data_IF_992774164000
#
_entry.id   IF_992774164000
#
_cell.length_a   1.000
_cell.length_b   1.000
_cell.length_c   1.000
_cell.angle_alpha   90.00
_cell.angle_beta   90.00
_cell.angle_gamma   90.00
#
_symmetry.space_group_name_H-M   'P 1'
#
loop_
_entity.id
_entity.type
_entity.pdbx_description
1 polymer ?
#
# COMPACT_ATOMS: atom_id res chain seq x y z
N UNK A 1 -4.92 19.83 5.08
CA UNK A 1 -5.34 19.19 3.07
C UNK A 1 -4.19 19.83 2.33
N UNK A 2 -3.29 18.64 1.24
CA UNK A 2 -2.53 19.51 0.72
C UNK A 2 -3.23 20.15 -0.83
N UNK A 3 -2.60 20.77 -1.04
CA UNK A 3 -3.75 21.31 -2.40
C UNK A 3 -3.31 19.98 -3.84
N UNK A 4 -4.49 20.20 -4.26
CA UNK A 4 -4.76 19.41 -5.57
C UNK A 4 -3.39 19.50 -6.61
N UNK A 5 -2.46 18.94 -6.71
CA UNK A 5 -1.42 19.03 -7.93
C UNK A 5 -2.08 18.89 -8.92
N UNK A 6 -3.03 17.86 -9.24
CA UNK A 6 -3.38 17.63 -10.59
C UNK A 6 -3.78 19.02 -11.51
N UNK A 7 -3.80 19.31 -12.60
CA UNK A 7 -3.83 20.41 -13.38
C UNK A 7 -5.55 20.04 -14.05
N UNK A 8 -6.54 21.12 -13.99
CA UNK A 8 -7.70 21.54 -14.26
C UNK A 8 -8.01 20.94 -15.98
N UNK A 9 -9.30 20.66 -15.94
CA UNK A 9 -9.48 20.10 -17.20
C UNK A 9 -9.17 21.29 -18.27
N UNK A 10 -8.69 20.88 -19.65
CA UNK A 10 -8.61 22.36 -20.18
C UNK A 10 -9.50 22.07 -21.67
N UNK A 11 -9.59 23.16 -22.45
CA UNK A 11 -10.85 23.00 -23.39
C UNK A 11 -10.98 21.45 -23.65
N UNK A 12 -10.34 20.90 -24.35
CA UNK A 12 -10.40 19.68 -25.06
C UNK A 12 -10.73 18.36 -24.06
N UNK A 13 -10.25 18.65 -22.71
CA UNK A 13 -10.63 17.78 -21.82
C UNK A 13 -12.58 17.91 -21.39
N UNK A 14 -12.45 19.20 -21.57
CA UNK A 14 -13.90 19.96 -21.37
C UNK A 14 -15.35 18.72 -22.67
N UNK A 15 -14.16 19.39 -23.86
CA UNK A 15 -15.13 18.83 -24.70
C UNK A 15 -15.39 17.15 -25.04
N UNK A 16 -14.78 16.75 -24.17
CA UNK A 16 -14.48 15.14 -24.54
C UNK A 16 -15.37 14.65 -23.59
N UNK A 17 -15.04 15.27 -22.17
CA UNK A 17 -15.98 15.04 -21.08
C UNK A 17 -17.50 15.41 -21.29
N UNK A 18 -18.25 16.72 -22.15
CA UNK A 18 -19.25 16.68 -22.73
C UNK A 18 -19.39 15.47 -23.73
N UNK A 19 -18.75 14.96 -24.43
CA UNK A 19 -19.41 14.08 -25.32
C UNK A 19 -19.74 12.83 -25.14
N UNK A 20 -19.38 12.60 -23.84
CA UNK A 20 -19.64 10.95 -23.12
C UNK A 20 -21.13 10.98 -23.15
N UNK A 21 -21.94 12.36 -23.23
CA UNK A 21 -23.58 12.18 -22.77
C UNK A 21 -24.02 12.35 -24.08
N UNK A 22 -23.51 13.04 -25.12
CA UNK A 22 -23.85 12.64 -26.51
C UNK A 22 -24.13 11.17 -26.85
N UNK A 23 -24.71 10.49 -28.42
CA UNK A 23 -24.51 9.83 -29.13
C UNK A 23 -23.35 9.74 -30.43
N UNK A 24 -22.10 11.03 -29.92
CA UNK A 24 -20.87 10.68 -30.56
C UNK A 24 -19.76 10.16 -30.08
N UNK A 25 -19.71 9.46 -28.50
CA UNK A 25 -19.03 9.41 -27.70
C UNK A 25 -18.94 7.60 -28.57
N UNK A 26 -17.76 7.48 -29.39
CA UNK A 26 -17.94 5.89 -29.95
C UNK A 26 -16.75 5.62 -29.10
N UNK A 27 -17.73 4.52 -28.05
CA UNK A 27 -17.15 3.63 -26.90
C UNK A 27 -15.64 2.78 -27.73
N UNK A 28 -16.30 2.01 -28.27
CA UNK A 28 -15.37 1.23 -28.84
C UNK A 28 -14.45 1.11 -29.84
N UNK A 29 -14.19 1.87 -30.44
CA UNK A 29 -13.03 3.11 -31.17
C UNK A 29 -12.07 3.56 -30.15
N UNK A 30 -12.69 4.30 -29.08
CA UNK A 30 -11.85 4.73 -28.11
C UNK A 30 -10.70 4.16 -27.59
N UNK A 31 -11.66 2.75 -26.97
CA UNK A 31 -10.73 2.12 -26.03
C UNK A 31 -10.14 0.75 -26.94
N UNK A 32 -10.27 1.09 -28.18
CA UNK A 32 -9.96 -0.17 -29.18
C UNK A 32 -8.11 1.01 -29.21
N UNK A 33 -8.05 1.81 -29.23
CA UNK A 33 -6.58 2.78 -29.18
C UNK A 33 -5.55 3.37 -27.88
N UNK A 34 -6.51 2.60 -26.63
CA UNK A 34 -5.87 2.48 -25.60
C UNK A 34 -4.73 2.22 -25.34
N UNK A 35 -3.92 2.81 -25.30
CA UNK A 35 -2.53 2.26 -24.75
C UNK A 35 -1.66 2.57 -23.00
N UNK A 36 -0.43 2.30 -22.82
CA UNK A 36 -0.07 2.97 -21.82
C UNK A 36 -0.15 4.42 -21.62
N UNK A 37 0.83 5.07 -22.80
CA UNK A 37 0.80 6.58 -22.72
C UNK A 37 -0.56 7.16 -22.84
N UNK A 38 -1.90 6.90 -22.99
CA UNK A 38 -3.25 7.18 -22.59
C UNK A 38 -3.71 7.40 -20.91
N UNK A 39 -2.59 6.56 -20.12
CA UNK A 39 -3.22 6.52 -19.23
C UNK A 39 -3.26 7.99 -18.15
N UNK A 40 -2.17 8.86 -18.59
CA UNK A 40 -2.11 10.36 -17.95
C UNK A 40 -3.71 10.56 -18.38
N UNK A 41 -4.19 10.65 -19.54
CA UNK A 41 -5.30 11.34 -19.88
C UNK A 41 -6.70 10.52 -19.77
N UNK A 42 -6.61 9.31 -19.06
CA UNK A 42 -7.54 8.54 -18.92
C UNK A 42 -7.59 8.86 -17.44
N UNK A 43 -6.90 8.96 -16.37
CA UNK A 43 -6.69 8.77 -15.14
C UNK A 43 -7.40 10.49 -14.84
N UNK A 44 -6.90 11.55 -15.91
CA UNK A 44 -7.16 12.53 -15.82
C UNK A 44 -9.13 12.86 -15.72
N UNK A 45 -9.32 12.08 -16.52
CA UNK A 45 -10.66 12.42 -17.25
C UNK A 45 -11.50 11.86 -16.16
N UNK A 46 -11.28 10.31 -15.54
CA UNK A 46 -11.59 9.79 -14.30
C UNK A 46 -12.00 10.58 -13.15
N UNK A 47 -11.15 11.22 -12.88
CA UNK A 47 -11.22 12.39 -12.01
C UNK A 47 -12.39 13.49 -11.82
N UNK A 48 -12.76 13.95 -12.59
CA UNK A 48 -13.53 14.98 -13.06
C UNK A 48 -15.03 14.47 -14.20
N UNK A 49 -14.73 13.18 -14.60
CA UNK A 49 -16.00 12.56 -14.72
C UNK A 49 -16.17 11.52 -14.12
N UNK A 50 -17.72 11.36 -13.48
CA UNK A 50 -17.91 9.87 -12.97
C UNK A 50 -18.68 8.98 -13.99
N UNK A 51 -19.35 9.63 -15.46
CA UNK A 51 -20.08 9.18 -16.47
C UNK A 51 -18.66 8.53 -16.58
N UNK A 52 -17.60 8.90 -16.88
CA UNK A 52 -16.40 8.28 -17.65
C UNK A 52 -15.71 6.93 -17.17
N UNK A 53 -15.74 7.56 -15.32
CA UNK A 53 -15.21 5.99 -14.57
C UNK A 53 -16.40 5.18 -14.25
N UNK A 54 -17.51 5.14 -14.67
CA UNK A 54 -19.03 4.18 -14.98
C UNK A 54 -18.69 3.60 -16.32
N UNK A 55 -18.10 4.16 -17.47
CA UNK A 55 -17.77 3.55 -18.49
C UNK A 55 -16.65 2.79 -18.63
N UNK A 56 -15.49 3.04 -17.87
CA UNK A 56 -14.25 2.35 -17.91
C UNK A 56 -14.53 1.23 -16.62
N UNK A 57 -15.63 1.50 -15.92
CA UNK A 57 -15.62 -0.02 -15.09
C UNK A 57 -16.60 -1.31 -15.75
N UNK A 58 -17.06 -1.06 -16.78
CA UNK A 58 -17.54 -1.87 -17.50
C UNK A 58 -16.83 -3.07 -18.06
N UNK A 59 -17.31 -4.70 -17.47
CA UNK A 59 -16.81 -5.86 -17.87
C UNK A 59 -15.94 -5.74 -19.15
N UNK A 60 -16.54 -5.34 -20.32
CA UNK A 60 -16.01 -5.66 -21.66
C UNK A 60 -14.39 -4.88 -21.39
N UNK A 61 -13.82 -4.17 -20.72
CA UNK A 61 -13.14 -3.33 -20.74
C UNK A 61 -12.09 -3.98 -19.61
N UNK A 62 -12.79 -4.97 -19.16
CA UNK A 62 -11.44 -5.61 -17.77
C UNK A 62 -10.27 -6.42 -18.18
N UNK A 63 -10.30 -6.66 -19.81
CA UNK A 63 -9.42 -7.27 -20.10
C UNK A 63 -7.92 -6.19 -20.10
N UNK A 64 -8.69 -5.07 -20.86
CA UNK A 64 -7.80 -4.00 -21.66
C UNK A 64 -7.07 -3.62 -19.98
N UNK A 65 -7.80 -3.73 -18.88
CA UNK A 65 -7.13 -2.83 -17.77
C UNK A 65 -6.12 -3.95 -16.96
N UNK A 66 -6.56 -5.34 -17.21
CA UNK A 66 -5.32 -6.06 -16.61
C UNK A 66 -4.22 -6.09 -17.22
N UNK A 67 -4.13 -6.32 -18.83
CA UNK A 67 -3.04 -5.65 -20.09
C UNK A 67 -2.35 -4.48 -19.45
N UNK A 68 -2.94 -3.17 -19.20
CA UNK A 68 -1.94 -1.98 -19.00
C UNK A 68 -1.91 -2.10 -17.41
N UNK A 69 -2.57 -2.77 -16.78
CA UNK A 69 -1.87 -2.62 -15.11
C UNK A 69 -0.34 -4.26 -15.16
N UNK A 70 -0.67 -4.95 -15.82
CA UNK A 70 0.32 -6.04 -16.24
C UNK A 70 1.91 -5.16 -16.80
N UNK A 71 1.17 -4.10 -17.46
CA UNK A 71 2.78 -3.61 -18.55
C UNK A 71 3.02 -2.41 -17.59
N UNK A 72 1.74 -1.73 -16.16
CA UNK A 72 2.53 -0.89 -15.79
C UNK A 72 3.85 -1.52 -15.12
N UNK A 73 3.44 -2.58 -14.41
CA UNK A 73 4.22 -2.96 -13.26
C UNK A 73 5.31 -3.49 -13.87
N UNK A 74 5.70 -3.63 -15.27
CA UNK A 74 6.74 -3.63 -16.02
C UNK A 74 7.60 -2.62 -16.16
N UNK A 75 6.88 -1.10 -16.15
CA UNK A 75 7.11 0.04 -16.11
C UNK A 75 7.93 0.71 -14.81
N UNK A 76 7.29 0.21 -14.25
CA UNK A 76 7.27 0.47 -12.51
C UNK A 76 8.47 -0.09 -11.95
N UNK A 77 9.13 -1.31 -12.61
CA UNK A 77 10.03 -2.22 -11.74
C UNK A 77 11.60 -2.49 -13.12
N UNK A 78 11.21 -1.35 -13.90
CA UNK A 78 12.12 -1.43 -15.42
C UNK A 78 13.57 -1.10 -14.76
N UNK A 79 13.94 -0.57 -13.32
CA UNK A 79 15.09 -0.40 -13.32
C UNK A 79 15.63 -1.69 -11.92
N UNK A 80 15.12 -2.76 -12.08
CA UNK A 80 15.08 -3.47 -11.01
C UNK A 80 15.83 -4.61 -12.30
N UNK A 81 16.66 -5.63 -11.54
CA UNK A 81 17.86 -6.63 -11.75
C UNK A 81 16.80 -7.47 -13.53
N UNK A 82 15.55 -7.50 -12.75
CA UNK A 82 14.60 -8.20 -13.99
C UNK A 82 13.21 -7.25 -13.61
N UNK A 83 12.65 -6.31 -14.83
CA UNK A 83 11.60 -6.18 -14.69
C UNK A 83 10.38 -7.09 -14.46
N UNK A 84 9.42 -6.65 -13.47
CA UNK A 84 8.24 -7.84 -13.41
C UNK A 84 7.05 -7.37 -14.08
N UNK A 85 6.41 -8.18 -14.41
CA UNK A 85 5.00 -7.64 -14.80
C UNK A 85 4.17 -8.03 -13.50
N UNK A 86 2.91 -7.25 -13.41
CA UNK A 86 1.77 -7.32 -12.30
C UNK A 86 0.75 -8.86 -12.61
N UNK A 87 0.60 -9.50 -11.73
CA UNK A 87 -0.64 -10.44 -12.12
C UNK A 87 -1.89 -10.00 -11.87
N UNK A 88 -2.62 -10.02 -12.75
CA UNK A 88 -3.96 -9.56 -13.39
C UNK A 88 -4.48 -10.36 -11.38
N UNK A 89 -5.62 -9.88 -10.88
CA UNK A 89 -6.37 -10.48 -9.91
C UNK A 89 -7.52 -11.57 -10.29
N UNK A 90 -7.70 -12.74 -10.29
CA UNK A 90 -8.74 -13.42 -11.04
C UNK A 90 -9.86 -13.69 -10.23
N UNK A 91 -9.45 -13.05 -8.83
CA UNK A 91 -11.10 -13.00 -8.03
C UNK A 91 -12.23 -12.00 -8.91
N UNK A 92 -13.49 -12.89 -8.79
CA UNK A 92 -14.66 -11.83 -9.41
C UNK A 92 -14.85 -10.28 -8.30
N UNK A 93 -13.96 -10.02 -7.73
CA UNK A 93 -14.35 -8.51 -6.50
C UNK A 93 -13.19 -7.76 -6.84
N UNK A 94 -12.48 -7.79 -8.30
CA UNK A 94 -11.32 -6.64 -8.27
C UNK A 94 -11.73 -5.95 -9.81
N UNK A 95 -11.55 -4.92 -8.86
CA UNK A 95 -11.70 -3.80 -10.50
C UNK A 95 -10.28 -3.09 -11.01
N UNK A 96 -10.42 -3.56 -11.49
CA UNK A 96 -8.59 -3.74 -12.60
C UNK A 96 -8.93 -1.94 -12.68
N UNK A 97 -9.36 -1.33 -13.10
CA UNK A 97 -9.51 -0.12 -13.30
C UNK A 97 -8.88 0.37 -12.57
N UNK A 98 -9.72 0.29 -10.96
CA UNK A 98 -9.42 0.91 -10.07
C UNK A 98 -7.84 0.46 -9.17
N UNK A 99 -7.45 -0.88 -9.84
CA UNK A 99 -6.15 -0.69 -9.20
C UNK A 99 -5.15 -0.61 -10.29
N UNK A 100 -5.13 -0.26 -11.42
CA UNK A 100 -4.64 0.75 -12.74
C UNK A 100 -4.65 1.93 -11.99
N UNK A 101 -5.35 2.41 -11.60
CA UNK A 101 -5.50 3.77 -11.16
C UNK A 101 -4.48 3.92 -9.87
N UNK A 102 -4.70 3.31 -8.91
CA UNK A 102 -3.54 3.02 -7.82
C UNK A 102 -2.51 3.08 -8.14
N UNK A 103 -1.94 2.28 -8.91
CA UNK A 103 -0.70 1.79 -9.74
C UNK A 103 0.08 3.08 -10.40
N UNK A 104 -1.19 3.72 -11.16
CA UNK A 104 -0.41 4.76 -12.05
C UNK A 104 -0.30 5.98 -11.27
N UNK A 105 -0.67 6.40 -9.61
CA UNK A 105 -0.48 7.31 -8.60
C UNK A 105 0.99 6.81 -8.42
N UNK A 106 1.41 5.10 -7.75
CA UNK A 106 2.45 5.29 -7.18
C UNK A 106 3.57 5.58 -8.27
N UNK A 107 3.33 5.24 -9.54
CA UNK A 107 4.31 5.47 -10.04
C UNK A 107 4.62 6.93 -10.62
N UNK A 108 3.67 7.44 -10.28
CA UNK A 108 4.08 9.28 -10.13
C UNK A 108 4.56 9.62 -8.90
N UNK A 109 4.87 8.72 -7.90
CA UNK A 109 5.38 9.08 -6.47
C UNK A 109 6.64 8.78 -6.53
N UNK A 110 7.17 7.58 -7.57
CA UNK A 110 8.58 6.99 -7.92
C UNK A 110 9.13 8.25 -8.53
N UNK A 111 8.61 8.53 -9.46
CA UNK A 111 9.06 9.75 -10.75
C UNK A 111 9.36 11.42 -9.82
N UNK A 112 8.46 11.10 -8.66
CA UNK A 112 8.29 12.48 -7.91
C UNK A 112 10.39 12.09 -7.06
N UNK A 113 9.98 11.11 -6.45
CA UNK A 113 11.27 10.25 -5.63
C UNK A 113 12.23 10.30 -6.40
N UNK A 114 12.91 10.12 -7.55
CA UNK A 114 13.83 10.22 -8.45
C UNK A 114 14.41 11.55 -8.36
N UNK A 115 13.33 11.82 -8.90
CA UNK A 115 13.51 13.80 -8.98
C UNK A 115 14.23 14.57 -7.86
N UNK A 116 14.13 13.95 -6.45
CA UNK A 116 14.68 14.65 -5.55
C UNK A 116 15.53 14.11 -4.58
N UNK A 117 16.67 12.82 -5.39
CA UNK A 117 17.16 12.23 -4.50
C UNK A 117 17.06 11.65 -3.90
N UNK A 118 15.78 11.14 -3.88
CA UNK A 118 15.48 9.40 -3.25
C UNK A 118 15.15 10.39 -1.70
N UNK A 119 14.99 11.30 -0.86
CA UNK A 119 14.52 12.31 -0.43
C UNK A 119 12.74 12.11 -0.38
N UNK A 120 11.69 11.89 0.91
CA UNK A 120 10.80 12.27 0.53
C UNK A 120 9.75 14.01 0.35
N UNK A 121 9.23 13.63 -0.54
CA UNK A 121 9.13 15.75 -1.07
C UNK A 121 7.46 15.83 -0.93
N UNK A 122 7.33 17.02 -1.11
CA UNK A 122 5.47 17.47 -0.79
C UNK A 122 4.42 16.71 -2.14
N UNK A 123 5.74 16.63 -3.28
CA UNK A 123 4.74 16.19 -4.53
C UNK A 123 4.81 14.64 -4.22
N UNK A 124 5.77 13.77 -4.10
CA UNK A 124 6.13 12.12 -3.67
C UNK A 124 4.62 12.34 -3.11
N UNK A 125 4.54 12.92 -1.64
CA UNK A 125 3.44 12.22 -0.76
C UNK A 125 2.30 12.68 -0.88
N UNK A 126 2.58 13.86 -2.01
CA UNK A 126 0.98 14.00 -2.61
C UNK A 126 0.38 12.75 -3.53
N UNK A 127 1.57 12.07 -4.40
CA UNK A 127 0.91 11.26 -5.57
C UNK A 127 0.80 9.94 -4.58
N UNK A 128 1.41 9.88 -3.23
CA UNK A 128 1.08 8.50 -2.46
C UNK A 128 -0.46 9.08 -1.96
N UNK A 129 -0.76 9.84 -1.16
CA UNK A 129 -2.36 9.77 -1.34
C UNK A 129 -2.83 9.95 -2.03
N UNK A 130 -2.79 10.37 -3.31
CA UNK A 130 -3.77 9.80 -4.14
C UNK A 130 -3.70 8.48 -4.77
N UNK A 131 -2.92 7.58 -4.72
CA UNK A 131 -3.10 6.22 -4.80
C UNK A 131 -3.30 5.24 -3.76
N UNK A 132 -2.95 5.80 -2.55
CA UNK A 132 -4.21 5.30 -1.24
C UNK A 132 -5.49 4.95 -1.50
N UNK A 133 -5.80 6.20 -1.99
CA UNK A 133 -7.46 6.29 -2.50
C UNK A 133 -8.04 5.16 -3.20
N UNK A 134 -7.15 4.57 -3.88
CA UNK A 134 -7.33 3.64 -4.80
C UNK A 134 -6.80 2.36 -4.24
N UNK A 135 -6.41 2.28 -2.98
CA UNK A 135 -5.99 0.81 -2.37
C UNK A 135 -4.76 0.20 -2.50
N UNK A 136 -3.65 1.41 -3.00
CA UNK A 136 -2.63 0.48 -3.70
C UNK A 136 -1.65 0.32 -2.32
N UNK A 137 -1.26 -1.23 -2.56
CA UNK A 137 -0.30 -1.28 -0.96
C UNK A 137 1.17 -1.04 -1.47
N UNK A 138 1.57 -0.66 -2.14
CA UNK A 138 2.48 0.01 -3.13
C UNK A 138 2.86 1.63 -2.02
N UNK A 139 1.36 2.13 -2.51
CA UNK A 139 1.58 3.57 -1.84
C UNK A 139 1.47 3.61 -0.27
N UNK A 140 0.67 2.19 0.44
CA UNK A 140 0.61 1.97 1.72
C UNK A 140 1.80 1.57 2.33
N UNK A 141 2.84 1.28 1.49
CA UNK A 141 3.98 0.74 2.25
C UNK A 141 5.21 1.74 2.39
N UNK A 142 4.88 2.26 1.21
CA UNK A 142 5.86 3.60 0.44
C UNK A 142 5.84 4.72 2.41
N UNK A 143 4.52 5.35 1.94
CA UNK A 143 4.09 6.12 3.39
C UNK A 143 4.55 5.89 4.25
N UNK A 144 3.82 4.02 5.18
CA UNK A 144 4.22 3.90 6.14
C UNK A 144 5.96 4.05 6.02
N UNK A 145 6.50 3.77 5.55
CA UNK A 145 7.98 4.04 5.64
C UNK A 145 8.72 5.59 5.70
N UNK A 146 7.55 6.51 5.41
CA UNK A 146 7.95 7.63 5.55
C UNK A 146 7.27 8.19 7.01
N UNK A 147 6.28 7.24 7.76
CA UNK A 147 5.61 7.66 8.56
C UNK A 147 6.60 7.39 9.50
N UNK A 148 7.51 6.18 9.53
CA UNK A 148 8.35 5.61 10.38
C UNK A 148 9.72 6.12 10.34
N UNK A 149 10.66 6.94 9.38
CA UNK A 149 11.40 8.25 9.45
C UNK A 149 11.25 9.20 10.04
N UNK A 150 10.07 9.85 9.88
CA UNK A 150 9.48 10.97 11.15
C UNK A 150 9.70 10.22 12.44
N UNK A 151 9.39 9.66 12.96
CA UNK A 151 9.29 8.77 14.10
C UNK A 151 11.00 9.42 14.69
N UNK A 152 11.79 8.82 13.68
CA UNK A 152 13.60 8.53 13.70
C UNK A 152 13.92 10.58 14.36
N UNK A 153 12.78 11.44 13.77
CA UNK A 153 13.67 12.47 14.02
C UNK A 153 12.33 13.00 15.47
N UNK A 154 11.61 12.53 15.76
CA UNK A 154 10.57 13.09 16.99
C UNK A 154 10.90 13.05 18.14
N UNK A 155 10.50 14.22 19.27
CA UNK A 155 10.20 14.52 20.24
C UNK A 155 9.06 14.17 21.25
N UNK A 156 8.46 14.19 20.31
CA UNK A 156 6.92 14.26 21.06
C UNK A 156 6.34 12.91 21.27
N UNK A 157 6.05 12.80 22.37
CA UNK A 157 5.56 10.95 22.88
C UNK A 157 3.88 10.94 22.58
N UNK A 158 2.76 11.76 22.78
CA UNK A 158 1.97 11.90 21.89
C UNK A 158 1.97 11.69 20.44
N UNK A 159 2.69 12.73 19.83
CA UNK A 159 2.48 12.25 17.92
C UNK A 159 3.21 11.13 17.90
N UNK A 160 4.26 10.23 18.32
CA UNK A 160 4.57 9.10 18.41
C UNK A 160 3.55 7.92 18.23
N UNK A 161 2.89 7.94 19.55
CA UNK A 161 1.28 7.10 19.33
C UNK A 161 0.78 7.23 18.21
N UNK A 162 -0.05 8.47 17.80
CA UNK A 162 -0.49 8.57 16.52
C UNK A 162 -0.18 7.80 15.39
N UNK A 163 1.21 8.33 15.53
CA UNK A 163 1.93 7.86 13.82
C UNK A 163 1.79 6.20 13.54
N UNK A 164 2.41 5.60 14.66
CA UNK A 164 1.78 4.48 14.94
C UNK A 164 0.65 3.91 15.07
N UNK A 165 -0.49 4.54 15.38
CA UNK A 165 -1.75 4.01 15.23
C UNK A 165 -2.10 4.35 13.61
N UNK A 166 -1.72 5.60 13.04
CA UNK A 166 -2.10 6.02 11.30
C UNK A 166 -1.30 4.50 10.40
N UNK A 167 0.18 4.27 11.17
CA UNK A 167 0.88 2.73 10.16
C UNK A 167 -0.44 1.40 10.38
N UNK A 168 -0.64 1.20 11.18
CA UNK A 168 -1.46 0.18 11.82
C UNK A 168 -3.02 0.31 10.94
N UNK A 169 -3.49 1.77 10.72
CA UNK A 169 -4.80 1.76 10.05
C UNK A 169 -4.58 1.65 9.01
N UNK A 170 -3.49 2.40 8.28
CA UNK A 170 -3.02 2.04 6.70
C UNK A 170 -2.84 0.24 6.06
N UNK A 171 -2.19 -0.60 6.75
CA UNK A 171 -1.72 -1.66 6.91
C UNK A 171 -3.54 -3.08 6.85
N UNK A 172 -4.78 -2.12 7.45
CA UNK A 172 -5.49 -2.71 7.78
C UNK A 172 -6.57 -2.68 6.48
N UNK A 173 -6.25 -1.70 5.67
CA UNK A 173 -7.43 -1.47 4.55
C UNK A 173 -7.21 -2.17 3.14
N UNK A 174 -6.20 -3.12 3.22
CA UNK A 174 -5.69 -3.81 2.11
C UNK A 174 -5.55 -5.56 2.42
N UNK A 175 -6.12 -5.98 3.87
CA UNK A 175 -6.23 -6.92 4.00
C UNK A 175 -6.66 -8.04 3.40
N UNK A 176 -7.76 -7.81 2.71
CA UNK A 176 -8.37 -8.71 1.87
C UNK A 176 -7.96 -9.17 0.88
N UNK A 177 -7.23 -7.55 -0.06
CA UNK A 177 -6.42 -7.80 -1.20
C UNK A 177 -5.17 -8.67 -1.34
N UNK A 178 -4.41 -8.43 -0.12
CA UNK A 178 -3.34 -8.23 -0.25
C UNK A 178 -2.99 -9.34 0.49
N UNK A 179 -3.69 -10.12 0.90
CA UNK A 179 -3.52 -11.61 1.81
C UNK A 179 -2.29 -11.26 3.01
N UNK A 180 -1.59 -12.95 2.34
CA UNK A 180 -0.02 -12.37 3.22
C UNK A 180 0.57 -11.30 3.29
N UNK A 181 0.92 -10.63 2.48
CA UNK A 181 1.85 -9.24 2.43
C UNK A 181 1.39 -8.36 3.26
N UNK A 182 -0.11 -7.76 3.23
CA UNK A 182 -0.53 -6.97 4.29
C UNK A 182 -0.80 -7.34 5.43
N UNK A 183 -0.93 -8.52 5.82
CA UNK A 183 -0.77 -9.03 7.99
C UNK A 183 0.38 -9.13 7.53
N UNK A 184 1.78 -9.37 6.68
CA UNK A 184 2.98 -9.16 7.29
C UNK A 184 3.09 -7.61 8.13
N UNK A 185 2.97 -6.64 6.67
CA UNK A 185 3.11 -5.68 7.08
C UNK A 185 2.08 -5.01 8.75
N UNK A 186 0.98 -5.67 8.73
CA UNK A 186 0.27 -5.53 9.68
C UNK A 186 1.00 -5.99 11.03
N UNK A 187 1.62 -7.18 11.19
CA UNK A 187 2.45 -7.47 12.43
C UNK A 187 3.82 -6.49 12.53
N UNK A 188 4.35 -6.43 11.75
CA UNK A 188 5.21 -4.88 12.07
C UNK A 188 4.88 -4.17 12.71
N UNK A 189 3.53 -3.45 12.15
CA UNK A 189 3.19 -2.23 12.80
C UNK A 189 2.64 -2.47 14.30
N UNK A 190 1.95 -3.56 14.51
CA UNK A 190 1.96 -3.80 16.04
C UNK A 190 3.08 -4.25 16.73
N UNK A 191 3.85 -4.81 16.25
CA UNK A 191 5.01 -4.70 16.50
C UNK A 191 5.85 -3.34 17.13
N UNK A 192 6.41 -2.43 16.73
CA UNK A 192 6.15 -1.77 16.82
C UNK A 192 5.89 -0.64 17.84
N UNK A 193 4.65 -0.85 17.58
CA UNK A 193 3.68 0.01 18.48
C UNK A 193 3.77 -0.91 19.75
N UNK A 194 3.84 -1.76 20.11
CA UNK A 194 3.99 -2.89 21.64
C UNK A 194 5.63 -2.18 21.90
N UNK A 195 6.27 -2.05 20.93
CA UNK A 195 7.86 -1.71 21.56
C UNK A 195 8.01 -0.42 22.03
N UNK A 196 7.36 0.75 21.37
CA UNK A 196 7.19 1.63 21.89
C UNK A 196 6.25 1.83 23.12
N UNK A 197 4.99 1.40 23.40
CA UNK A 197 4.25 1.34 24.40
C UNK A 197 4.73 0.34 26.06
N UNK A 198 6.35 -0.75 25.52
CA UNK A 198 6.60 -1.24 25.96
C UNK A 198 8.00 -0.92 27.00
N UNK A 199 9.00 0.43 25.86
CA UNK A 199 9.33 1.75 26.46
C UNK A 199 9.04 2.81 26.99
N UNK A 200 7.08 3.14 27.08
CA UNK A 200 6.76 3.85 27.84
C UNK A 200 6.06 3.19 29.42
N UNK A 201 6.63 2.12 29.88
CA UNK A 201 6.11 1.52 30.96
C UNK A 201 4.56 1.07 30.41
N UNK A 202 4.16 1.00 29.28
CA UNK A 202 2.25 0.73 29.17
C UNK A 202 2.27 -0.89 29.11
N UNK A 203 3.20 -1.31 29.61
CA UNK A 203 2.98 -3.13 29.63
C UNK A 203 1.73 -3.94 29.11
N UNK A 204 0.50 -3.83 29.98
CA UNK A 204 -0.62 -4.03 29.26
C UNK A 204 -0.88 -3.96 27.93
N UNK A 205 -0.84 -2.76 27.57
CA UNK A 205 -0.54 -2.26 25.81
C UNK A 205 0.46 -3.18 25.15
N UNK A 206 1.43 -2.87 25.26
CA UNK A 206 2.69 -3.40 24.55
C UNK A 206 2.09 -5.41 25.11
N UNK A 207 1.82 -5.91 25.73
CA UNK A 207 0.82 -7.23 26.02
C UNK A 207 -0.15 -7.27 24.93
N UNK A 208 -1.23 -6.50 24.74
CA UNK A 208 -2.30 -6.93 23.78
C UNK A 208 -1.64 -6.45 22.31
N UNK A 209 -0.67 -5.54 21.83
CA UNK A 209 -0.23 -5.01 20.92
C UNK A 209 0.59 -6.28 20.31
N UNK A 210 1.55 -7.35 21.10
CA UNK A 210 2.40 -7.83 20.69
C UNK A 210 1.23 -9.42 20.50
N UNK A 211 0.46 -9.52 21.26
CA UNK A 211 -1.03 -9.93 20.79
C UNK A 211 -1.30 -10.18 19.32
N UNK A 212 -1.27 -9.05 19.62
CA UNK A 212 -2.41 -8.68 17.93
C UNK A 212 -1.06 -8.58 17.10
N UNK A 213 0.07 -8.89 16.73
CA UNK A 213 0.97 -8.89 16.33
C UNK A 213 1.08 -10.49 15.74
N UNK A 214 1.48 -11.35 16.83
CA UNK A 214 1.44 -12.60 16.75
C UNK A 214 -0.14 -12.76 16.02
N UNK A 215 -1.44 -12.52 16.20
CA UNK A 215 -2.55 -12.59 15.36
C UNK A 215 -2.78 -12.60 13.50
N UNK A 216 -1.71 -11.00 13.80
CA UNK A 216 -1.59 -10.68 11.91
C UNK A 216 -0.67 -11.84 11.34
N UNK A 217 0.50 -12.33 12.25
CA UNK A 217 1.69 -13.02 11.45
C UNK A 217 0.89 -14.54 11.29
N UNK A 218 -0.10 -15.36 12.00
CA UNK A 218 -0.67 -15.91 11.82
C UNK A 218 -1.98 -16.36 10.75
N UNK A 219 -2.98 -15.02 10.46
CA UNK A 219 -3.04 -15.08 9.75
C UNK A 219 -2.42 -14.50 8.39
N UNK A 220 -1.08 -14.04 8.06
CA UNK A 220 -0.68 -14.10 7.06
C UNK A 220 0.21 -15.24 6.76
N UNK A 221 0.08 -16.61 7.44
CA UNK A 221 0.50 -17.99 7.40
C UNK A 221 -0.58 -18.90 6.70
N UNK A 222 -1.64 -18.07 6.93
CA UNK A 222 -3.12 -18.90 6.83
C UNK A 222 -3.33 -18.37 5.19
N UNK A 223 -3.15 -17.32 4.43
CA UNK A 223 -3.34 -17.02 3.30
C UNK A 223 -2.13 -16.95 2.36
N UNK A 224 -0.72 -17.49 2.86
CA UNK A 224 0.17 -17.44 1.90
C UNK A 224 -0.07 -17.90 0.95
N UNK A 225 -0.57 -19.31 0.83
CA UNK A 225 -0.54 -20.70 -0.44
C UNK A 225 -1.44 -19.58 -1.52
N UNK A 226 -2.74 -18.54 -0.67
CA UNK A 226 -3.82 -18.35 -1.29
C UNK A 226 -3.22 -16.92 -2.65
N UNK A 227 -2.56 -16.18 -1.88
CA UNK A 227 -1.84 -14.78 -1.89
C UNK A 227 -0.35 -14.88 -2.97
N UNK A 228 -0.03 -15.68 -3.67
CA UNK A 228 0.94 -15.95 -4.91
C UNK A 228 1.45 -14.93 -5.04
N UNK A 229 0.00 -14.44 -5.56
CA UNK A 229 0.12 -13.46 -7.01
C UNK A 229 0.16 -11.93 -6.61
N UNK A 230 -0.31 -12.05 -5.15
CA UNK A 230 -0.65 -10.92 -4.68
C UNK A 230 0.84 -10.39 -3.86
N UNK A 231 1.46 -11.33 -3.47
CA UNK A 231 2.87 -10.98 -2.90
C UNK A 231 3.82 -10.70 -3.55
N UNK A 232 3.44 -11.24 -5.17
CA UNK A 232 4.57 -10.71 -5.69
C UNK A 232 4.65 -9.26 -6.35
N UNK A 233 3.17 -9.35 -7.06
CA UNK A 233 3.14 -7.59 -7.00
C UNK A 233 3.29 -6.88 -5.95
N UNK A 234 2.84 -6.73 -4.72
CA UNK A 234 2.93 -6.45 -3.67
C UNK A 234 4.41 -6.25 -3.28
N UNK A 235 5.23 -7.12 -3.49
CA UNK A 235 6.64 -7.13 -3.18
C UNK A 235 7.43 -6.91 -4.58
N UNK A 236 6.78 -6.56 -5.33
CA UNK A 236 7.46 -6.01 -7.22
C UNK A 236 8.55 -6.82 -7.16
N UNK A 237 8.11 -8.34 -6.92
CA UNK A 237 8.71 -9.71 -7.53
C UNK A 237 9.46 -10.12 -6.64
N UNK A 238 10.26 -9.89 -4.95
CA UNK A 238 11.06 -9.84 -4.22
C UNK A 238 10.63 -10.53 -3.21
N UNK A 239 9.64 -10.72 -3.00
CA UNK A 239 8.64 -11.89 -2.07
C UNK A 239 8.42 -11.42 -0.61
N UNK A 240 8.26 -11.81 0.40
CA UNK A 240 7.66 -11.33 1.96
C UNK A 240 8.61 -11.03 2.45
N UNK A 241 10.22 -10.97 2.28
CA UNK A 241 11.02 -10.29 3.06
C UNK A 241 10.84 -8.57 2.63
N UNK A 242 10.18 -8.16 1.80
CA UNK A 242 9.76 -6.69 1.36
C UNK A 242 8.82 -6.11 2.48
N UNK A 243 8.12 -6.79 2.99
CA UNK A 243 6.64 -6.30 3.56
C UNK A 243 6.87 -5.91 5.08
N UNK A 244 8.43 -6.57 5.46
CA UNK A 244 9.52 -5.95 6.98
C UNK A 244 10.29 -5.65 6.87
N UNK A 245 10.69 -4.66 7.49
CA UNK A 245 12.25 -4.17 8.06
C UNK A 245 13.41 -5.17 8.43
N UNK A 246 12.75 -6.69 8.80
CA UNK A 246 13.57 -7.40 9.45
C UNK A 246 14.20 -8.32 8.34
N UNK A 247 13.40 -8.03 7.04
CA UNK A 247 14.09 -8.78 5.90
C UNK A 247 13.48 -10.25 5.72
N UNK A 248 12.41 -10.62 6.88
CA UNK A 248 11.68 -12.00 7.20
C UNK A 248 11.17 -12.69 6.19
N UNK A 249 11.20 -13.89 5.28
CA UNK A 249 10.67 -13.96 4.43
C UNK A 249 9.83 -15.09 4.41
N UNK A 250 9.45 -15.52 5.97
CA UNK A 250 8.22 -16.51 6.13
C UNK A 250 7.29 -15.97 7.34
N UNK A 251 6.19 -16.06 7.69
CA UNK A 251 5.47 -15.89 8.58
C UNK A 251 5.94 -16.50 9.54
N UNK A 252 6.33 -17.60 9.93
CA UNK A 252 7.24 -18.33 11.00
C UNK A 252 8.61 -17.96 11.62
N UNK A 253 9.50 -17.52 10.82
CA UNK A 253 10.39 -16.55 11.16
C UNK A 253 10.27 -15.63 11.85
N UNK A 254 9.20 -14.48 11.64
CA UNK A 254 8.49 -13.65 12.04
C UNK A 254 7.72 -13.80 13.51
N UNK A 255 7.24 -15.46 13.73
CA UNK A 255 6.47 -15.51 14.70
C UNK A 255 7.68 -16.14 15.60
N UNK A 256 8.24 -16.37 15.69
CA UNK A 256 9.48 -16.73 16.48
C UNK A 256 10.28 -15.52 17.06
N UNK A 257 10.45 -14.36 15.71
CA UNK A 257 10.93 -13.75 16.56
C UNK A 257 10.22 -12.46 17.65
N UNK A 258 9.21 -12.34 17.17
CA UNK A 258 8.30 -11.97 18.17
C UNK A 258 7.74 -12.63 19.41
N UNK A 259 7.53 -13.93 19.47
CA UNK A 259 7.52 -14.99 20.49
C UNK A 259 8.96 -14.19 21.44
N UNK A 260 10.28 -14.82 21.06
CA UNK A 260 11.48 -14.47 21.85
C UNK A 260 11.55 -12.83 22.18
N UNK A 261 11.01 -12.05 21.51
CA UNK A 261 10.74 -10.77 21.58
C UNK A 261 9.84 -10.16 23.27
N UNK A 262 8.48 -11.23 23.26
CA UNK A 262 7.70 -10.79 24.01
C UNK A 262 8.38 -11.52 25.31
N UNK A 263 9.11 -12.59 25.46
CA UNK A 263 9.50 -13.24 26.47
C UNK A 263 10.44 -12.25 27.27
N UNK A 264 11.46 -11.67 26.22
CA UNK A 264 12.70 -11.23 26.90
C UNK A 264 12.10 -9.63 27.06
N UNK A 265 11.13 -9.35 26.84
CA UNK A 265 10.94 -7.46 27.21
C UNK A 265 9.57 -7.61 28.23
N UNK A 266 8.72 -8.32 28.32
CA UNK A 266 7.18 -8.43 28.82
C UNK A 266 6.96 -8.78 29.80
N UNK A 267 8.06 -10.11 29.80
CA UNK A 267 7.85 -11.27 30.56
C UNK A 267 8.28 -10.44 32.56
N UNK A 268 7.96 -9.94 33.36
CA UNK A 268 7.91 -8.93 34.48
C UNK A 268 9.23 -9.86 35.14
N UNK A 269 10.27 -8.52 35.47
CA UNK A 269 10.99 -8.86 36.20
C UNK A 269 10.71 -9.69 37.96
N UNK A 270 9.60 -10.50 38.19
CA UNK A 270 9.40 -11.19 39.33
C UNK A 270 10.31 -11.28 40.15
N UNK A 271 11.38 -10.50 39.94
CA UNK A 271 13.14 -11.48 40.92
C UNK A 271 12.71 -9.64 42.03
N UNK A 272 11.67 -8.95 41.85
CA UNK A 272 12.43 -8.03 43.02
C UNK A 272 11.23 -7.67 44.31
N UNK A 273 10.27 -8.61 44.52
CA UNK A 273 9.82 -9.05 45.80
C UNK A 273 10.29 -10.05 46.71
N UNK A 274 11.62 -10.47 47.13
CA UNK A 274 11.61 -10.84 48.30
C UNK A 274 11.72 -10.19 49.31
N UNK A 275 11.10 -10.44 50.56
CA UNK A 275 10.93 -9.62 51.36
C UNK A 275 12.25 -10.12 52.23
N UNK A 276 13.28 -8.89 52.33
CA UNK A 276 14.10 -9.55 53.40
C UNK A 276 13.39 -10.13 55.05
N UNK A 277 13.79 -10.71 55.85
CA UNK A 277 13.36 -11.37 56.72
C UNK A 277 13.64 -10.47 58.11
#
# INVERSE_FOLDING_TARGET
MLPDLQPQPNLADQIFISSLDSNNFNEQEFFSQVTLTSLSFIVKIAKFSVRFVTVCEKNEYDTLWKQLYSALGLMITKDKPCAKAFFAHDEERVNHFMLLRGAYYFHLSQQAFDAKGKAFSHLELYWLNQAMKFESIHANQRYIHFLYQKLDKMVSHDEHGKILIEAINLCKTNLNQYGSYAYMMLAEAFFRYAAWEQQSGNFSRAKSAISASVNACIKAKNYLNQSIFSIHNASLGEGLKRSNSLGLECPEEVLLFLNNWAIHNLQEQELSAVPEY
#
